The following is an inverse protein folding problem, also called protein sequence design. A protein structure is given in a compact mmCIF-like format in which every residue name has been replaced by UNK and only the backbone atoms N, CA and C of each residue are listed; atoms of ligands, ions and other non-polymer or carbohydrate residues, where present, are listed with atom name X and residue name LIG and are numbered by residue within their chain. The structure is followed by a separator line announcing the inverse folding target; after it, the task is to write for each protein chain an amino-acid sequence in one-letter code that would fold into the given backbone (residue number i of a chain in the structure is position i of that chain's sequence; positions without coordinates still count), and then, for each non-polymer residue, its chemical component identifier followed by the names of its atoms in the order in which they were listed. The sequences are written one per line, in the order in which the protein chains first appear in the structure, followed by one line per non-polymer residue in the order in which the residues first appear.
data_IF_583096267191
#
_entry.id   IF_583096267191
#
_cell.length_a   1.000
_cell.length_b   1.000
_cell.length_c   1.000
_cell.angle_alpha   90.00
_cell.angle_beta   90.00
_cell.angle_gamma   90.00
#
_symmetry.space_group_name_H-M   'P 1'
#
loop_
_entity.id
_entity.type
_entity.pdbx_description
1 polymer ?
#
# COMPACT_ATOMS: atom_id res chain seq x y z
N UNK A 1 -20.25 6.00 1.59
CA UNK A 1 -19.55 6.89 2.11
C UNK A 1 -17.98 6.73 2.37
N UNK A 2 -17.33 7.56 2.92
CA UNK A 2 -15.59 7.60 3.26
C UNK A 2 -15.74 6.96 4.50
N UNK A 3 -14.82 5.89 4.69
CA UNK A 3 -14.48 4.90 5.95
C UNK A 3 -13.87 5.93 6.93
N UNK A 4 -14.38 5.49 8.13
CA UNK A 4 -14.29 6.31 9.42
C UNK A 4 -14.93 7.91 9.12
N UNK A 5 -15.88 8.12 8.88
CA UNK A 5 -16.56 9.36 8.43
C UNK A 5 -16.66 9.77 9.95
N UNK A 6 -17.06 9.09 11.14
CA UNK A 6 -17.35 9.82 12.28
C UNK A 6 -16.14 10.11 12.88
N UNK A 7 -14.72 9.71 12.71
CA UNK A 7 -13.81 10.13 13.57
C UNK A 7 -12.72 10.85 12.28
N UNK A 8 -12.70 10.72 10.83
CA UNK A 8 -12.11 11.63 10.46
C UNK A 8 -12.29 12.32 9.82
N UNK A 9 -12.18 13.57 9.68
CA UNK A 9 -13.16 15.02 8.81
C UNK A 9 -12.55 14.96 7.61
N UNK A 10 -12.95 13.79 6.85
CA UNK A 10 -12.90 13.89 5.36
C UNK A 10 -13.59 15.10 4.79
N UNK A 11 -14.78 15.67 5.07
CA UNK A 11 -15.52 16.61 4.52
C UNK A 11 -14.96 18.00 4.32
N UNK A 12 -13.52 18.43 5.52
CA UNK A 12 -12.73 19.24 5.38
C UNK A 12 -11.73 18.88 4.66
N UNK A 13 -10.98 17.84 4.36
CA UNK A 13 -9.78 17.41 3.51
C UNK A 13 -10.64 17.62 1.95
N UNK A 14 -11.50 17.24 1.40
CA UNK A 14 -12.40 17.16 0.12
C UNK A 14 -12.88 18.92 -0.20
N UNK A 15 -13.00 19.71 0.79
CA UNK A 15 -14.08 20.65 0.62
C UNK A 15 -12.64 21.84 0.11
N UNK A 16 -11.44 21.69 0.80
CA UNK A 16 -10.36 22.26 0.51
C UNK A 16 -9.57 22.09 -1.42
N UNK A 17 -9.88 20.88 -1.68
CA UNK A 17 -9.86 20.87 -3.19
C UNK A 17 -10.74 21.24 -4.09
N UNK A 18 -10.16 21.35 -5.36
CA UNK A 18 -11.42 21.56 -6.32
C UNK A 18 -10.70 20.49 -7.89
N UNK A 19 -11.86 19.66 -7.99
CA UNK A 19 -11.05 19.02 -9.57
C UNK A 19 -11.11 20.21 -10.76
N UNK A 20 -10.40 20.18 -11.22
CA UNK A 20 -10.04 20.31 -12.28
C UNK A 20 -9.27 19.92 -13.61
N UNK A 21 -10.32 19.81 -14.86
CA UNK A 21 -9.62 19.16 -15.44
C UNK A 21 -8.87 20.02 -16.86
N UNK A 22 -8.02 19.37 -16.84
CA UNK A 22 -6.98 19.91 -18.09
C UNK A 22 -6.55 21.23 -18.20
N UNK A 23 -6.44 21.53 -16.78
CA UNK A 23 -6.16 22.76 -16.28
C UNK A 23 -5.11 23.52 -17.56
N UNK A 24 -5.08 24.41 -17.98
CA UNK A 24 -4.36 25.87 -18.74
C UNK A 24 -2.89 26.04 -17.81
N UNK A 25 -3.39 26.24 -16.58
CA UNK A 25 -2.68 27.12 -15.51
C UNK A 25 -2.08 26.04 -15.24
N UNK A 26 -2.16 24.81 -15.25
CA UNK A 26 -1.15 24.16 -14.41
C UNK A 26 -1.07 22.87 -15.75
N UNK A 27 -0.40 23.32 -16.87
CA UNK A 27 0.08 22.40 -18.20
C UNK A 27 -0.77 21.63 -18.65
N UNK A 28 -2.22 21.51 -18.64
CA UNK A 28 -3.35 20.67 -19.40
C UNK A 28 -3.24 19.49 -18.81
N UNK A 29 -3.26 19.34 -17.16
CA UNK A 29 -2.85 18.37 -16.26
C UNK A 29 -4.53 18.59 -15.57
N UNK A 30 -4.75 17.23 -15.78
CA UNK A 30 -5.87 16.83 -15.31
C UNK A 30 -5.65 16.66 -13.27
N UNK A 31 -6.38 17.34 -12.20
CA UNK A 31 -6.16 16.87 -10.66
C UNK A 31 -6.91 17.63 -9.80
N UNK A 32 -7.28 17.30 -8.68
CA UNK A 32 -7.89 18.16 -7.66
C UNK A 32 -6.89 19.11 -7.12
N UNK A 33 -7.42 20.45 -7.65
CA UNK A 33 -6.22 21.81 -7.26
C UNK A 33 -6.67 22.30 -5.80
N UNK A 34 -5.78 22.64 -5.03
CA UNK A 34 -6.04 23.92 -3.71
C UNK A 34 -6.90 24.72 -4.49
N UNK A 35 -7.55 25.22 -3.31
CA UNK A 35 -8.75 26.59 -3.58
C UNK A 35 -7.91 27.69 -3.32
N UNK A 36 -6.99 27.95 -2.17
CA UNK A 36 -6.37 29.01 -1.95
C UNK A 36 -7.04 29.60 -1.10
N UNK A 37 -7.46 29.64 -0.22
CA UNK A 37 -8.67 30.35 0.63
C UNK A 37 -7.89 30.48 2.18
N UNK A 38 -7.96 31.24 2.93
CA UNK A 38 -6.96 32.41 4.14
C UNK A 38 -7.05 30.85 4.90
N UNK A 39 -7.96 30.16 4.91
CA UNK A 39 -7.78 29.01 6.10
C UNK A 39 -7.35 27.73 6.03
N UNK A 40 -7.42 27.18 4.47
CA UNK A 40 -6.63 25.89 3.94
C UNK A 40 -5.61 25.14 4.80
N UNK A 41 -4.57 26.19 5.29
CA UNK A 41 -3.25 25.30 5.45
C UNK A 41 -3.77 25.19 7.03
N UNK A 42 -4.69 25.84 7.62
CA UNK A 42 -5.44 25.46 9.08
C UNK A 42 -6.41 24.65 9.43
N UNK A 43 -7.38 24.47 8.57
CA UNK A 43 -7.62 23.33 7.72
C UNK A 43 -7.62 22.03 7.51
N UNK A 44 -6.18 21.94 6.53
CA UNK A 44 -5.55 20.79 5.89
C UNK A 44 -4.78 20.26 7.40
N UNK A 45 -4.33 21.45 8.59
CA UNK A 45 -4.06 21.08 9.71
C UNK A 45 -4.61 20.39 10.81
N UNK A 46 -5.82 20.82 10.82
CA UNK A 46 -7.13 20.20 11.76
C UNK A 46 -7.11 18.73 10.70
N UNK A 47 -7.88 18.82 9.54
CA UNK A 47 -7.45 17.08 9.07
C UNK A 47 -6.80 16.20 9.55
N UNK A 48 -5.07 16.77 9.53
CA UNK A 48 -4.14 16.11 9.86
C UNK A 48 -4.37 15.47 11.36
N UNK A 49 -4.02 16.55 11.84
CA UNK A 49 -4.55 16.26 13.39
C UNK A 49 -5.54 15.42 14.12
N UNK A 50 -6.69 15.29 13.30
CA UNK A 50 -8.02 14.08 13.47
C UNK A 50 -7.81 13.13 12.83
N UNK A 51 -7.25 12.84 11.72
CA UNK A 51 -6.45 11.53 11.36
C UNK A 51 -5.87 10.93 12.30
N UNK A 52 -4.61 11.66 12.62
CA UNK A 52 -3.29 11.16 13.55
C UNK A 52 -4.48 11.00 14.75
N UNK A 53 -5.09 11.35 15.41
CA UNK A 53 -5.73 10.83 16.79
C UNK A 53 -6.82 9.78 16.48
N UNK A 54 -7.16 9.63 15.20
CA UNK A 54 -8.02 8.25 15.27
C UNK A 54 -7.20 6.90 14.93
N UNK A 55 -6.18 7.26 14.08
CA UNK A 55 -5.41 6.24 14.33
C UNK A 55 -4.35 5.77 15.47
N UNK A 56 -4.09 6.79 16.86
CA UNK A 56 -3.77 6.62 18.26
C UNK A 56 -4.53 5.90 18.43
N UNK A 57 -6.15 6.71 18.53
CA UNK A 57 -7.31 6.05 19.54
C UNK A 57 -7.44 4.69 19.20
N UNK A 58 -7.82 4.47 17.80
CA UNK A 58 -7.90 3.10 17.85
C UNK A 58 -6.68 1.70 18.15
N UNK A 59 -4.90 2.43 17.91
CA UNK A 59 -3.90 1.52 18.24
C UNK A 59 -4.30 1.30 19.52
N UNK A 60 -4.17 1.97 20.33
CA UNK A 60 -4.84 2.16 21.63
C UNK A 60 -5.85 0.94 21.84
N UNK A 61 -6.61 0.96 21.51
CA UNK A 61 -8.07 -0.19 21.89
C UNK A 61 -7.72 -1.32 21.30
N UNK A 62 -6.22 -1.82 19.98
CA UNK A 62 -6.05 -2.81 19.42
C UNK A 62 -5.04 -3.35 20.08
N UNK A 63 -3.81 -2.27 20.97
CA UNK A 63 -3.43 -3.21 21.62
C UNK A 63 -3.64 -3.71 22.91
N UNK A 64 -4.79 -3.14 23.38
CA UNK A 64 -5.25 -3.69 24.82
C UNK A 64 -5.88 -5.29 23.92
N UNK A 65 -5.92 -5.79 22.74
CA UNK A 65 -6.63 -7.12 23.02
C UNK A 65 -5.03 -8.31 23.21
N UNK A 66 -4.01 -7.57 23.03
CA UNK A 66 -2.63 -8.40 23.40
C UNK A 66 -1.95 -8.32 24.68
N UNK A 67 -1.39 -9.61 25.75
CA UNK A 67 -0.43 -9.12 26.62
C UNK A 67 0.32 -7.82 26.94
N UNK A 68 0.32 -7.60 27.92
CA UNK A 68 1.00 -6.11 28.22
C UNK A 68 2.37 -6.51 28.00
N UNK A 69 3.36 -7.38 27.97
CA UNK A 69 4.33 -7.41 28.41
C UNK A 69 4.79 -9.12 27.80
N UNK A 70 5.56 -9.68 27.06
CA UNK A 70 5.95 -10.88 26.69
C UNK A 70 7.62 -11.43 27.18
N UNK A 71 7.23 -12.37 27.62
CA UNK A 71 8.78 -13.02 28.24
C UNK A 71 9.79 -13.23 27.04
N UNK A 72 11.31 -13.00 27.17
CA UNK A 72 12.38 -13.19 26.77
C UNK A 72 12.73 -14.64 25.86
N UNK A 73 12.76 -14.81 24.89
CA UNK A 73 12.65 -16.26 24.43
C UNK A 73 14.31 -16.17 24.36
N UNK A 74 14.76 -17.50 24.19
CA UNK A 74 15.96 -18.20 23.59
C UNK A 74 16.40 -17.77 22.36
N UNK A 75 18.07 -18.41 22.14
CA UNK A 75 17.98 -17.90 20.41
C UNK A 75 17.29 -19.20 19.67
N UNK A 76 16.90 -20.25 20.04
CA UNK A 76 16.30 -21.03 19.52
C UNK A 76 15.30 -21.47 19.59
N UNK A 77 14.79 -20.53 20.18
CA UNK A 77 12.74 -20.76 20.21
C UNK A 77 12.52 -19.79 18.94
N UNK A 78 10.97 -20.31 18.91
CA UNK A 78 10.21 -19.67 17.60
C UNK A 78 9.19 -18.91 18.58
N UNK A 79 9.66 -17.53 17.62
CA UNK A 79 9.09 -16.29 17.64
C UNK A 79 7.77 -16.22 16.89
N UNK A 80 8.11 -17.06 15.74
CA UNK A 80 6.43 -17.71 14.67
C UNK A 80 6.67 -18.80 15.04
N UNK A 81 5.17 -19.06 15.57
CA UNK A 81 4.66 -20.29 15.82
C UNK A 81 3.82 -21.09 14.68
N UNK A 82 3.34 -22.13 14.63
CA UNK A 82 3.27 -22.99 13.27
C UNK A 82 2.27 -22.40 12.71
N UNK A 83 0.59 -21.87 13.38
CA UNK A 83 -0.41 -21.13 12.89
C UNK A 83 0.08 -20.06 12.09
N UNK A 84 0.72 -19.34 12.82
CA UNK A 84 0.93 -17.93 12.03
C UNK A 84 1.78 -18.31 10.74
N UNK A 85 2.88 -18.76 10.97
CA UNK A 85 3.93 -19.43 9.81
C UNK A 85 2.77 -20.08 8.58
N UNK A 86 1.77 -20.26 9.17
CA UNK A 86 0.65 -21.28 7.71
C UNK A 86 0.01 -20.50 7.15
N UNK A 87 0.01 -18.86 7.78
CA UNK A 87 -0.88 -17.93 7.26
C UNK A 87 0.18 -16.92 6.49
N UNK A 88 1.50 -17.12 6.86
CA UNK A 88 2.49 -15.85 6.40
C UNK A 88 3.39 -16.71 4.92
N UNK A 89 3.30 -17.75 5.06
CA UNK A 89 3.92 -19.29 4.12
C UNK A 89 3.96 -18.77 2.79
N UNK A 90 2.60 -18.56 1.61
CA UNK A 90 2.19 -18.24 0.76
C UNK A 90 3.37 -16.96 0.36
N UNK A 91 2.99 -16.20 1.62
CA UNK A 91 3.38 -14.42 0.86
C UNK A 91 4.47 -14.19 0.71
N UNK A 92 5.21 -14.80 2.04
CA UNK A 92 7.01 -14.60 1.81
C UNK A 92 7.83 -15.75 1.21
N UNK A 93 7.13 -16.75 0.49
CA UNK A 93 7.36 -17.67 -0.42
C UNK A 93 7.30 -16.96 -1.90
N UNK A 94 6.40 -16.35 -2.29
CA UNK A 94 5.97 -15.53 -3.64
C UNK A 94 7.55 -14.16 -3.55
N UNK A 95 7.62 -13.51 -2.13
CA UNK A 95 8.61 -12.61 -1.93
C UNK A 95 9.83 -13.33 -2.71
N UNK A 96 10.29 -14.60 -2.01
CA UNK A 96 11.71 -15.06 -2.12
C UNK A 96 11.92 -15.68 -3.66
N UNK A 97 10.80 -15.90 -3.85
CA UNK A 97 10.45 -16.42 -5.37
C UNK A 97 10.77 -15.16 -6.57
N UNK A 98 10.39 -14.28 -5.98
CA UNK A 98 10.45 -12.86 -6.84
C UNK A 98 11.71 -12.34 -6.83
N UNK A 99 12.74 -12.46 -5.91
CA UNK A 99 13.98 -12.30 -5.84
C UNK A 99 14.97 -12.76 -6.36
N UNK A 100 14.91 -14.39 -6.29
CA UNK A 100 15.26 -15.53 -6.76
C UNK A 100 15.62 -15.40 -8.49
N UNK A 101 14.88 -15.19 -8.99
CA UNK A 101 14.55 -15.04 -10.33
C UNK A 101 15.71 -13.89 -11.13
N UNK A 102 16.41 -12.80 -10.39
CA UNK A 102 17.62 -12.05 -10.35
C UNK A 102 18.43 -12.25 -10.44
N UNK A 103 18.72 -13.57 -10.21
CA UNK A 103 20.24 -14.18 -9.56
C UNK A 103 20.72 -15.56 -10.29
N UNK A 104 20.26 -16.34 -10.89
CA UNK A 104 20.31 -17.53 -11.55
C UNK A 104 20.31 -18.80 -10.51
N UNK A 105 20.08 -18.40 -9.09
CA UNK A 105 20.40 -19.32 -7.89
C UNK A 105 19.16 -20.50 -7.88
N UNK A 106 18.76 -21.48 -8.15
CA UNK A 106 17.63 -22.59 -7.95
C UNK A 106 17.09 -21.88 -6.53
N UNK A 107 15.86 -21.70 -6.45
CA UNK A 107 15.54 -21.16 -5.00
C UNK A 107 14.99 -22.70 -4.25
N UNK A 108 15.21 -22.64 -3.14
CA UNK A 108 15.10 -23.43 -2.20
C UNK A 108 14.31 -24.61 -2.52
N UNK A 109 13.19 -24.80 -3.32
CA UNK A 109 11.91 -25.68 -3.58
C UNK A 109 11.57 -25.64 -5.13
N UNK A 110 12.20 -26.66 -5.79
CA UNK A 110 11.66 -26.91 -7.53
C UNK A 110 10.28 -27.06 -7.83
N UNK A 111 9.76 -26.27 -6.73
CA UNK A 111 8.42 -26.70 -7.20
C UNK A 111 7.49 -25.15 -7.10
N UNK A 112 7.02 -25.04 -8.39
CA UNK A 112 6.37 -23.86 -8.65
C UNK A 112 5.54 -23.37 -7.92
N UNK A 113 5.34 -22.16 -8.29
CA UNK A 113 3.95 -21.07 -7.31
C UNK A 113 2.65 -21.72 -7.02
N UNK A 114 2.14 -22.41 -8.49
CA UNK A 114 1.08 -22.88 -8.66
C UNK A 114 0.44 -23.94 -8.03
N UNK A 115 1.42 -25.00 -7.52
CA UNK A 115 0.68 -26.24 -6.94
C UNK A 115 0.94 -25.54 -5.74
N UNK A 116 1.26 -24.78 -5.08
CA UNK A 116 0.84 -24.54 -3.50
C UNK A 116 2.38 -25.28 -2.54
N UNK A 117 3.38 -25.48 -2.91
CA UNK A 117 4.29 -26.33 -2.27
C UNK A 117 3.69 -25.93 -0.76
N UNK A 118 3.68 -26.93 0.01
CA UNK A 118 3.53 -26.75 1.70
C UNK A 118 4.65 -26.79 2.63
N UNK A 119 5.66 -26.74 1.69
CA UNK A 119 6.66 -26.91 2.95
C UNK A 119 6.88 -25.38 3.64
N UNK A 120 7.31 -25.88 4.93
CA UNK A 120 7.70 -24.63 5.82
C UNK A 120 8.51 -23.73 5.41
N UNK A 121 8.25 -22.64 5.71
CA UNK A 121 9.21 -21.56 6.53
C UNK A 121 10.87 -21.82 7.25
N UNK A 122 12.01 -21.77 7.15
CA UNK A 122 13.03 -22.37 7.68
C UNK A 122 13.01 -22.04 9.23
N UNK A 123 13.18 -22.63 9.91
CA UNK A 123 13.46 -22.71 11.34
C UNK A 123 14.53 -21.65 11.75
N UNK A 124 15.18 -21.02 11.19
CA UNK A 124 15.91 -20.10 11.32
C UNK A 124 15.20 -18.84 11.43
N UNK A 125 14.37 -18.55 10.35
CA UNK A 125 13.21 -17.45 9.56
C UNK A 125 12.22 -17.28 10.83
N UNK A 126 12.04 -18.21 11.81
CA UNK A 126 11.26 -18.01 12.32
C UNK A 126 11.67 -18.09 14.21
N UNK A 127 12.77 -17.50 14.08
CA UNK A 127 13.72 -17.33 15.48
C UNK A 127 13.90 -15.76 15.51
N UNK A 128 14.87 -15.33 17.07
CA UNK A 128 15.10 -14.19 16.95
C UNK A 128 16.05 -13.74 15.79
N UNK A 129 16.83 -14.59 14.96
CA UNK A 129 17.68 -14.11 14.01
C UNK A 129 17.67 -13.54 12.75
N UNK A 130 16.64 -13.37 11.92
CA UNK A 130 16.02 -11.90 11.06
C UNK A 130 16.03 -10.90 11.84
N UNK A 131 15.83 -10.81 13.43
CA UNK A 131 15.81 -9.45 13.66
C UNK A 131 16.38 -8.92 14.00
N UNK A 132 17.71 -9.48 14.10
CA UNK A 132 19.10 -9.12 14.68
C UNK A 132 19.56 -8.12 13.71
N UNK A 133 19.77 -6.74 14.09
CA UNK A 133 20.75 -6.08 13.16
C UNK A 133 22.23 -6.40 13.39
N UNK A 134 23.37 -6.55 12.31
CA UNK A 134 24.35 -6.90 12.79
C UNK A 134 25.11 -5.79 12.39
N UNK A 135 26.03 -5.17 13.16
CA UNK A 135 26.68 -3.74 13.10
C UNK A 135 27.65 -3.53 12.44
N UNK A 136 27.68 -3.89 10.99
CA UNK A 136 28.46 -4.36 10.32
C UNK A 136 29.42 -2.70 9.97
N UNK A 137 30.03 -1.77 10.79
CA UNK A 137 30.18 -0.44 10.77
C UNK A 137 31.06 -0.38 9.52
N UNK A 138 30.74 -0.88 8.28
CA UNK A 138 31.53 -0.66 7.34
C UNK A 138 30.74 -0.25 5.92
N UNK A 139 30.36 1.04 6.06
CA UNK A 139 29.88 1.87 4.83
C UNK A 139 28.44 1.64 4.04
N UNK A 140 27.66 0.84 4.60
CA UNK A 140 26.23 0.34 4.44
C UNK A 140 25.69 -0.57 5.58
N UNK A 141 24.80 -0.99 6.02
CA UNK A 141 24.22 -1.73 6.92
C UNK A 141 23.51 -2.78 6.29
N UNK A 142 24.28 -3.39 5.08
CA UNK A 142 24.59 -4.69 4.82
C UNK A 142 23.93 -5.50 5.93
N UNK A 143 22.08 -6.23 5.56
CA UNK A 143 21.92 -7.30 6.44
C UNK A 143 22.82 -8.38 6.40
N UNK A 144 23.15 -8.70 7.66
CA UNK A 144 23.85 -10.46 7.40
C UNK A 144 23.00 -11.17 7.29
N UNK A 145 23.75 -11.69 5.45
CA UNK A 145 23.50 -12.80 5.01
C UNK A 145 23.37 -13.74 6.02
N UNK A 146 22.54 -14.47 6.22
CA UNK A 146 21.39 -15.08 5.24
C UNK A 146 20.47 -14.30 5.41
N UNK A 147 19.97 -13.49 6.14
CA UNK A 147 18.49 -12.57 6.25
C UNK A 147 18.09 -11.25 5.75
N UNK A 148 18.53 -11.43 4.35
CA UNK A 148 18.27 -9.97 4.09
C UNK A 148 16.89 -9.82 3.47
N UNK A 149 16.05 -11.01 3.69
CA UNK A 149 14.34 -11.18 3.62
C UNK A 149 14.22 -10.59 4.59
N UNK A 150 14.30 -10.17 5.91
CA UNK A 150 13.81 -9.63 6.95
C UNK A 150 12.83 -8.96 6.73
N UNK A 151 12.93 -7.74 5.66
CA UNK A 151 11.90 -6.55 5.63
C UNK A 151 10.64 -7.27 5.10
N UNK A 152 10.82 -8.16 4.31
CA UNK A 152 9.70 -8.96 3.28
C UNK A 152 9.05 -9.58 4.58
N UNK A 153 9.51 -10.17 5.25
CA UNK A 153 8.75 -11.33 6.47
C UNK A 153 8.11 -10.10 7.46
N UNK A 154 8.70 -9.18 8.37
CA UNK A 154 7.59 -8.10 8.64
C UNK A 154 6.99 -7.48 7.95
N UNK A 155 6.36 -7.38 6.73
CA UNK A 155 5.69 -6.87 5.94
C UNK A 155 4.42 -8.07 6.20
N UNK A 156 5.06 -9.38 5.81
CA UNK A 156 3.56 -10.92 5.70
C UNK A 156 3.39 -10.43 6.92
N UNK A 157 3.82 -10.49 7.87
CA UNK A 157 3.12 -10.40 9.20
C UNK A 157 2.26 -9.30 9.40
N UNK A 158 2.80 -8.22 8.80
CA UNK A 158 1.91 -6.98 8.87
C UNK A 158 0.14 -7.12 8.26
N UNK A 159 0.84 -7.75 7.11
CA UNK A 159 -0.21 -7.89 6.01
C UNK A 159 -1.22 -8.74 6.25
N UNK A 160 -0.79 -9.96 7.02
CA UNK A 160 -2.13 -10.92 7.58
C UNK A 160 -2.16 -10.55 9.13
N UNK A 161 -1.72 -9.39 9.20
CA UNK A 161 -2.40 -9.05 11.25
C UNK A 161 -2.17 -9.89 11.88
N UNK A 162 -0.59 -10.53 12.00
CA UNK A 162 -0.04 -11.21 12.92
C UNK A 162 0.73 -10.18 13.85
N UNK A 163 -0.28 -9.32 14.65
CA UNK A 163 0.20 -8.87 15.85
C UNK A 163 0.97 -9.01 17.09
N UNK A 164 -0.05 -10.26 17.49
CA UNK A 164 0.69 -10.62 18.73
C UNK A 164 2.33 -11.16 18.26
N UNK A 165 2.48 -12.14 16.95
CA UNK A 165 3.82 -12.13 16.97
C UNK A 165 4.79 -11.26 16.64
N UNK A 166 4.71 -10.16 16.38
CA UNK A 166 5.17 -8.96 15.76
C UNK A 166 5.35 -8.03 17.03
N UNK A 167 4.24 -8.44 18.63
CA UNK A 167 4.73 -7.58 19.47
C UNK A 167 5.35 -8.61 20.51
N UNK A 168 5.68 -9.96 20.16
CA UNK A 168 6.47 -10.59 20.76
C UNK A 168 7.98 -10.44 20.29
N UNK A 169 8.10 -10.35 19.29
CA UNK A 169 9.21 -9.67 18.51
C UNK A 169 9.75 -8.69 19.31
N UNK A 170 9.05 -7.09 18.98
CA UNK A 170 9.34 -5.84 19.43
C UNK A 170 10.06 -6.48 20.83
N UNK A 171 9.18 -7.25 21.78
CA UNK A 171 9.73 -7.24 23.20
C UNK A 171 11.12 -7.97 23.38
N UNK A 172 12.01 -8.37 22.54
CA UNK A 172 12.65 -9.34 22.38
C UNK A 172 14.28 -7.99 22.38
N UNK A 173 15.24 -8.28 23.31
CA UNK A 173 16.21 -6.95 23.72
C UNK A 173 17.30 -7.07 22.41
N UNK A 174 17.20 -8.12 21.91
CA UNK A 174 18.38 -8.31 20.52
C UNK A 174 17.79 -8.17 19.19
N UNK A 175 15.99 -7.43 18.90
CA UNK A 175 15.66 -7.25 17.75
C UNK A 175 15.43 -5.84 17.56
N UNK A 176 15.55 -5.17 16.76
CA UNK A 176 16.05 -3.88 16.14
C UNK A 176 15.10 -3.29 15.08
N UNK A 177 13.82 -3.96 15.15
CA UNK A 177 12.62 -3.48 14.15
C UNK A 177 12.32 -1.91 13.89
N UNK A 178 12.88 -0.97 14.61
CA UNK A 178 13.02 0.19 14.42
C UNK A 178 14.03 0.46 12.94
N UNK A 179 15.32 -0.44 12.78
CA UNK A 179 15.70 -0.25 11.64
C UNK A 179 15.25 -0.66 10.23
N UNK A 180 13.96 -1.76 10.41
CA UNK A 180 13.33 -1.90 9.56
C UNK A 180 11.87 -1.26 9.10
N UNK A 181 12.00 0.41 9.74
CA UNK A 181 11.40 1.68 9.53
C UNK A 181 11.89 2.08 7.59
N UNK A 182 12.56 2.30 7.29
CA UNK A 182 13.32 2.64 6.83
C UNK A 182 14.60 2.50 6.27
N UNK A 183 14.65 1.17 6.10
CA UNK A 183 16.30 0.48 6.09
C UNK A 183 16.33 1.12 4.75
N UNK A 184 18.07 1.42 4.41
CA UNK A 184 18.77 2.40 3.39
C UNK A 184 18.90 1.40 2.58
N UNK A 185 18.34 0.58 1.39
CA UNK A 185 19.14 -0.72 0.66
C UNK A 185 19.50 0.07 -0.82
N UNK A 186 20.47 -0.45 -1.49
CA UNK A 186 20.99 0.16 -2.72
C UNK A 186 19.82 -0.54 -4.05
N UNK A 187 18.59 -1.03 -3.44
CA UNK A 187 17.46 -1.64 -4.28
C UNK A 187 16.32 -1.16 -4.04
N UNK A 188 16.73 0.15 -3.53
CA UNK A 188 15.24 0.91 -2.82
C UNK A 188 14.54 1.06 -1.98
N UNK A 189 13.41 1.61 -1.11
CA UNK A 189 12.74 1.34 -0.09
C UNK A 189 11.93 0.58 0.16
N UNK A 190 12.81 -0.88 1.19
CA UNK A 190 12.26 -1.92 1.75
C UNK A 190 11.57 -2.18 3.19
N UNK A 191 11.56 -1.33 4.09
CA UNK A 191 10.86 -1.25 5.47
C UNK A 191 9.42 -0.97 5.19
N UNK A 192 8.60 -1.29 6.33
CA UNK A 192 7.27 -1.28 6.69
C UNK A 192 6.90 0.51 6.76
N UNK A 193 7.85 1.18 6.87
CA UNK A 193 7.58 2.75 6.45
C UNK A 193 7.28 2.80 4.64
N UNK A 194 7.32 2.20 4.08
CA UNK A 194 6.68 2.31 2.91
C UNK A 194 5.53 1.79 2.51
N UNK A 195 5.51 0.46 3.24
CA UNK A 195 4.07 -0.40 3.26
C UNK A 195 3.10 0.77 3.88
N UNK A 196 3.53 1.30 5.54
CA UNK A 196 2.76 2.27 5.36
C UNK A 196 2.44 3.47 4.32
N UNK A 197 3.11 4.39 3.98
CA UNK A 197 3.13 5.18 2.95
C UNK A 197 1.94 4.87 1.77
N UNK A 198 2.66 3.79 1.10
CA UNK A 198 1.48 3.37 0.33
C UNK A 198 0.55 3.08 0.39
N UNK A 199 -0.10 2.79 1.30
CA UNK A 199 -1.81 2.19 2.22
C UNK A 199 -1.92 3.78 2.49
N UNK A 200 -1.37 4.52 3.22
CA UNK A 200 -2.02 5.71 3.78
C UNK A 200 -2.21 6.57 2.24
N UNK A 201 -1.76 6.37 1.13
CA UNK A 201 -1.94 7.38 0.21
C UNK A 201 -2.75 6.61 -0.80
N UNK A 202 -3.02 5.50 -1.03
CA UNK A 202 -4.02 4.86 -1.31
C UNK A 202 -5.23 5.12 -0.82
N UNK A 203 -5.04 4.90 0.57
CA UNK A 203 -6.47 5.33 1.55
C UNK A 203 -6.90 6.81 1.40
N UNK A 204 -6.00 7.53 1.72
CA UNK A 204 -6.37 8.87 1.50
C UNK A 204 -7.26 8.65 -0.12
N UNK A 205 -6.04 9.38 -0.85
CA UNK A 205 -6.66 9.24 -2.55
C UNK A 205 -8.30 8.51 -2.72
N UNK A 206 -8.39 7.40 -2.14
CA UNK A 206 -9.72 6.95 -2.55
C UNK A 206 -11.12 7.33 -1.67
N UNK A 207 -10.36 8.17 -0.41
CA UNK A 207 -12.20 8.15 0.28
C UNK A 207 -11.85 9.74 -0.17
N UNK A 208 -10.87 10.41 -0.64
CA UNK A 208 -11.56 12.05 -1.07
C UNK A 208 -11.74 11.79 -2.81
N UNK A 209 -11.49 10.74 -3.38
CA UNK A 209 -12.06 10.82 -4.64
C UNK A 209 -13.77 10.09 -4.49
N UNK A 210 -13.48 9.45 -3.62
CA UNK A 210 -15.25 8.82 -3.24
C UNK A 210 -16.07 10.04 -2.91
N UNK A 211 -15.61 11.15 -2.09
CA UNK A 211 -16.37 12.84 -2.09
C UNK A 211 -16.66 13.88 -2.87
N UNK A 212 -15.95 13.48 -4.35
CA UNK A 212 -16.34 13.89 -5.68
C UNK A 212 -17.18 12.92 -6.74
N UNK A 213 -18.43 12.95 -6.21
CA UNK A 213 -19.46 12.38 -7.19
C UNK A 213 -19.39 12.41 -8.82
N UNK A 214 -19.47 13.85 -9.19
CA UNK A 214 -19.05 14.24 -10.03
C UNK A 214 -18.22 13.89 -11.23
N UNK A 215 -17.05 13.12 -10.26
CA UNK A 215 -16.03 12.50 -11.23
C UNK A 215 -16.18 10.52 -11.91
N UNK A 216 -17.12 10.15 -10.85
CA UNK A 216 -17.08 8.88 -11.04
C UNK A 216 -18.96 8.34 -11.36
N UNK A 217 -19.70 9.17 -11.02
CA UNK A 217 -21.07 8.92 -10.81
C UNK A 217 -21.95 9.67 -12.22
N UNK A 218 -22.73 9.07 -12.78
CA UNK A 218 -23.14 9.46 -14.84
C UNK A 218 -24.35 10.81 -13.83
N UNK A 219 -24.84 10.30 -12.80
CA UNK A 219 -26.06 11.19 -12.20
C UNK A 219 -25.20 12.45 -11.73
N UNK A 220 -24.57 12.48 -10.72
CA UNK A 220 -23.89 13.58 -10.40
C UNK A 220 -23.08 14.54 -11.15
N UNK A 221 -22.45 13.55 -12.22
CA UNK A 221 -21.88 14.22 -13.50
C UNK A 221 -22.72 15.31 -14.19
N UNK A 222 -23.47 14.85 -14.61
CA UNK A 222 -25.12 15.55 -14.99
C UNK A 222 -25.47 17.10 -14.72
N UNK A 223 -25.37 16.76 -13.10
CA UNK A 223 -25.84 18.12 -12.08
C UNK A 223 -24.81 18.66 -11.78
N UNK A 224 -23.23 18.33 -12.22
CA UNK A 224 -22.17 19.40 -12.17
C UNK A 224 -22.59 20.36 -13.52
N UNK A 225 -22.52 19.13 -14.30
CA UNK A 225 -22.32 19.73 -16.34
C UNK A 225 -23.16 20.86 -16.37
N UNK A 226 -24.53 20.44 -15.74
CA UNK A 226 -25.46 21.62 -15.95
C UNK A 226 -24.70 23.17 -15.36
N UNK A 227 -24.23 23.45 -14.18
CA UNK A 227 -23.62 24.35 -13.82
C UNK A 227 -22.92 25.26 -14.54
N UNK A 228 -22.90 26.46 -14.31
CA UNK A 228 -22.00 27.38 -15.39
C UNK A 228 -20.35 27.01 -14.59
N UNK A 229 -19.31 27.06 -15.05
CA UNK A 229 -18.36 26.76 -15.01
C UNK A 229 -17.28 27.86 -15.83
N UNK A 230 -16.07 28.16 -15.05
CA UNK A 230 -15.21 29.15 -15.30
C UNK A 230 -14.13 28.76 -16.57
N UNK A 231 -14.25 26.80 -16.24
CA UNK A 231 -13.04 26.38 -17.67
C UNK A 231 -13.89 24.94 -17.45
N UNK A 232 -14.91 24.26 -18.48
CA UNK A 232 -15.88 23.43 -18.64
C UNK A 232 -14.76 22.90 -18.86
N UNK A 233 -15.38 21.15 -19.42
CA UNK A 233 -14.66 19.72 -19.43
C UNK A 233 -14.90 19.63 -20.92
N UNK A 234 -13.86 19.45 -21.55
CA UNK A 234 -14.17 19.16 -23.33
C UNK A 234 -15.00 17.90 -23.43
N UNK A 235 -14.44 17.02 -23.18
CA UNK A 235 -14.95 15.80 -23.44
C UNK A 235 -15.53 14.94 -21.70
N UNK A 236 -16.93 14.38 -21.76
CA UNK A 236 -17.30 13.81 -20.66
C UNK A 236 -16.22 13.00 -19.70
N UNK A 237 -14.82 12.32 -21.01
CA UNK A 237 -14.45 11.64 -20.11
C UNK A 237 -13.25 12.40 -18.97
N UNK A 238 -13.28 13.24 -19.56
CA UNK A 238 -12.24 14.22 -18.55
C UNK A 238 -12.51 14.71 -17.09
N UNK A 239 -13.36 13.70 -17.25
CA UNK A 239 -14.10 14.35 -15.47
C UNK A 239 -13.98 13.15 -14.71
N UNK A 240 -13.15 12.21 -15.55
CA UNK A 240 -12.80 10.77 -14.51
C UNK A 240 -11.94 10.93 -13.65
N UNK A 241 -12.10 10.53 -12.21
CA UNK A 241 -11.26 10.81 -11.41
C UNK A 241 -9.73 9.78 -11.73
N UNK A 242 -9.86 9.13 -12.91
CA UNK A 242 -8.73 7.73 -12.66
C UNK A 242 -7.48 8.48 -13.35
N UNK A 243 -8.08 10.12 -14.07
CA UNK A 243 -7.13 10.65 -15.30
C UNK A 243 -6.89 11.67 -14.13
N UNK A 244 -6.96 11.94 -13.16
CA UNK A 244 -6.34 12.93 -12.13
C UNK A 244 -4.69 12.55 -11.75
N UNK A 245 -3.48 13.29 -11.82
CA UNK A 245 -2.61 13.10 -11.44
C UNK A 245 -2.19 12.66 -9.89
N UNK A 246 -3.06 12.90 -9.41
CA UNK A 246 -3.11 12.18 -8.00
C UNK A 246 -3.36 10.52 -7.68
N UNK A 247 -4.41 10.23 -8.59
CA UNK A 247 -4.96 8.99 -8.60
C UNK A 247 -3.80 8.26 -9.65
N UNK A 248 -3.54 8.63 -10.76
CA UNK A 248 -2.49 8.05 -11.11
C UNK A 248 -0.83 7.84 -10.41
N UNK A 249 -0.50 8.82 -9.83
CA UNK A 249 0.47 8.58 -8.58
C UNK A 249 0.23 7.33 -7.62
N UNK A 250 -0.68 7.73 -6.95
CA UNK A 250 -1.30 6.41 -6.42
C UNK A 250 -1.06 4.98 -6.78
N UNK A 251 -2.07 4.96 -8.07
CA UNK A 251 -1.63 3.35 -8.34
C UNK A 251 0.12 3.17 -8.94
N UNK A 252 0.42 3.92 -9.19
CA UNK A 252 1.85 3.88 -9.61
C UNK A 252 2.26 3.33 -8.10
N UNK A 253 2.44 4.28 -7.13
CA UNK A 253 3.25 3.82 -6.00
C UNK A 253 2.41 2.59 -5.16
N UNK A 254 1.67 2.30 -5.52
CA UNK A 254 0.98 1.00 -4.69
C UNK A 254 1.07 -0.06 -5.64
N UNK A 255 1.41 -0.24 -6.79
CA UNK A 255 1.62 -1.50 -7.92
C UNK A 255 2.76 -1.38 -8.83
N UNK A 256 3.03 -0.64 -8.79
CA UNK A 256 4.47 -0.86 -9.86
C UNK A 256 5.36 -1.46 -9.20
N UNK A 257 6.57 -1.92 -9.76
CA UNK A 257 7.33 -2.92 -9.87
C UNK A 257 8.86 -2.37 -9.03
N UNK A 258 8.62 -3.01 -7.47
CA UNK A 258 9.83 -2.52 -6.47
C UNK A 258 10.63 -3.42 -6.04
N UNK A 259 11.96 -3.18 -5.89
CA UNK A 259 12.54 -4.33 -5.01
C UNK A 259 11.80 -4.90 -3.83
N UNK A 260 11.83 -5.90 -3.03
CA UNK A 260 10.96 -6.09 -1.97
C UNK A 260 9.31 -5.56 -1.78
N UNK A 261 9.21 -6.32 -2.75
CA UNK A 261 7.48 -5.58 -3.43
C UNK A 261 6.14 -6.03 -2.37
N UNK A 262 6.50 -7.09 -1.51
CA UNK A 262 5.24 -8.04 -0.65
C UNK A 262 4.32 -6.79 0.23
N UNK A 263 4.39 -5.79 0.43
CA UNK A 263 3.74 -5.06 0.98
C UNK A 263 2.75 -4.33 -0.35
N UNK A 264 3.04 -4.64 -1.49
CA UNK A 264 2.06 -4.00 -2.92
C UNK A 264 1.44 -5.05 -3.38
N UNK A 265 1.54 -6.47 -2.78
CA UNK A 265 0.34 -7.37 -3.20
C UNK A 265 -0.90 -7.55 -3.00
N UNK A 266 -1.66 -6.63 -2.13
CA UNK A 266 -2.74 -6.47 -1.63
C UNK A 266 -3.49 -5.61 -2.57
N UNK A 267 -2.49 -4.15 -2.70
CA UNK A 267 -2.50 -3.48 -3.60
C UNK A 267 -2.92 -3.99 -5.13
N UNK A 268 -1.86 -5.14 -5.53
CA UNK A 268 -2.07 -5.07 -7.00
C UNK A 268 -3.11 -6.11 -7.24
N UNK A 269 -3.34 -7.32 -6.00
CA UNK A 269 -4.98 -8.14 -6.01
C UNK A 269 -6.11 -6.79 -5.77
N UNK A 270 -5.93 -5.71 -5.47
CA UNK A 270 -7.23 -4.90 -5.63
C UNK A 270 -7.14 -4.50 -6.65
N UNK A 271 -6.42 -3.97 -7.40
CA UNK A 271 -6.72 -3.39 -8.84
C UNK A 271 -6.51 -4.26 -9.91
N UNK A 272 -6.26 -5.70 -9.70
CA UNK A 272 -5.59 -6.63 -10.95
C UNK A 272 -5.02 -6.35 -11.64
N UNK A 273 -3.45 -5.65 -11.12
CA UNK A 273 -1.84 -5.29 -11.76
C UNK A 273 -1.30 -6.74 -11.58
N UNK A 274 -0.63 -7.10 -12.47
CA UNK A 274 0.46 -7.97 -12.35
C UNK A 274 1.68 -7.21 -13.09
N UNK A 275 2.93 -7.25 -12.42
CA UNK A 275 4.11 -6.78 -12.73
C UNK A 275 4.81 -7.01 -13.53
N UNK A 276 4.68 -8.04 -14.48
CA UNK A 276 5.58 -8.24 -15.19
C UNK A 276 5.18 -7.61 -16.57
N UNK A 277 4.99 -6.16 -17.03
CA UNK A 277 4.93 -5.67 -17.94
C UNK A 277 6.04 -4.30 -17.46
N UNK A 278 7.44 -4.25 -17.90
CA UNK A 278 7.96 -3.00 -16.79
C UNK A 278 7.38 -1.60 -17.62
N UNK A 279 6.62 -0.78 -16.83
CA UNK A 279 6.82 0.51 -17.36
C UNK A 279 8.16 0.67 -18.05
N UNK A 280 7.98 1.09 -18.99
CA UNK A 280 8.60 2.11 -20.06
C UNK A 280 9.92 2.47 -19.48
N UNK A 281 10.96 2.14 -19.66
CA UNK A 281 12.22 2.69 -18.96
C UNK A 281 12.60 3.45 -18.19
N UNK A 282 13.61 3.40 -16.96
CA UNK A 282 14.65 4.28 -16.43
C UNK A 282 14.63 5.62 -16.68
N UNK A 283 13.96 6.06 -17.60
CA UNK A 283 13.77 7.54 -18.03
C UNK A 283 13.15 8.69 -17.53
N UNK A 284 13.36 9.29 -16.58
CA UNK A 284 13.44 10.79 -15.54
C UNK A 284 11.76 11.00 -15.65
N UNK A 285 11.88 11.67 -14.68
CA UNK A 285 10.44 12.07 -13.98
C UNK A 285 9.75 13.13 -15.26
N UNK A 286 9.49 12.57 -16.53
CA UNK A 286 9.61 13.48 -17.83
C UNK A 286 8.26 12.50 -18.41
N UNK A 287 8.43 11.41 -18.19
CA UNK A 287 7.28 10.86 -18.52
C UNK A 287 5.65 10.54 -18.14
N UNK A 288 5.40 11.89 -17.05
CA UNK A 288 4.01 11.85 -16.01
C UNK A 288 3.18 11.74 -17.04
N UNK A 289 3.22 11.94 -18.31
CA UNK A 289 1.66 12.69 -19.28
C UNK A 289 1.46 11.26 -20.23
N UNK A 290 2.39 10.03 -20.12
CA UNK A 290 1.70 8.86 -20.76
C UNK A 290 0.86 7.77 -20.20
N UNK A 291 0.51 7.86 -18.89
CA UNK A 291 -0.11 6.82 -18.16
C UNK A 291 -1.19 7.55 -18.30
N UNK A 292 -1.69 8.48 -18.26
CA UNK A 292 -2.87 9.17 -18.49
C UNK A 292 -3.68 9.30 -19.92
N UNK A 293 -2.66 9.35 -21.20
CA UNK A 293 -3.15 8.94 -22.50
C UNK A 293 -3.10 7.59 -22.86
N UNK A 294 -2.24 6.63 -21.88
CA UNK A 294 -2.23 5.06 -22.71
C UNK A 294 -3.28 4.48 -21.50
N UNK A 295 -4.01 5.20 -21.02
CA UNK A 295 -4.84 4.93 -19.61
C UNK A 295 -3.54 3.97 -18.43
N UNK A 296 -3.64 3.16 -17.77
CA UNK A 296 -3.33 1.91 -17.57
C UNK A 296 -3.73 0.77 -18.46
N UNK A 297 -3.46 0.74 -19.60
CA UNK A 297 -4.03 -0.37 -20.73
C UNK A 297 -3.84 -1.25 -19.49
N UNK A 298 -4.57 -2.00 -18.28
CA UNK A 298 -4.72 -2.98 -17.77
C UNK A 298 -5.14 -4.01 -19.13
N UNK A 299 -3.97 -4.45 -18.87
CA UNK A 299 -4.03 -5.37 -20.65
C UNK A 299 -5.12 -6.00 -20.69
N UNK A 300 -6.43 -6.03 -21.74
CA UNK A 300 -7.60 -6.83 -21.80
C UNK A 300 -7.58 -8.25 -21.60
N UNK A 301 -6.23 -8.60 -21.12
CA UNK A 301 -6.29 -10.38 -20.89
C UNK A 301 -7.59 -10.39 -19.54
N UNK A 302 -8.66 -10.86 -19.51
CA UNK A 302 -9.22 -11.56 -18.21
C UNK A 302 -8.64 -11.87 -17.22
N UNK A 303 -8.66 -11.27 -16.42
CA UNK A 303 -7.64 -11.62 -14.88
C UNK A 303 -9.11 -12.93 -14.25
N UNK A 304 -9.34 -13.71 -13.90
CA UNK A 304 -10.34 -14.44 -13.11
C UNK A 304 -10.45 -13.74 -11.78
N UNK A 305 -11.90 -13.89 -11.38
CA UNK A 305 -12.13 -13.41 -10.15
C UNK A 305 -11.94 -15.19 -9.49
N UNK A 306 -12.07 -14.94 -8.10
CA UNK A 306 -12.10 -16.01 -6.98
C UNK A 306 -13.30 -17.33 -7.73
N UNK A 307 -14.71 -16.67 -7.94
CA UNK A 307 -15.57 -16.94 -8.05
C UNK A 307 -15.50 -18.12 -9.44
N UNK A 308 -14.73 -17.58 -10.43
CA UNK A 308 -14.41 -18.04 -11.58
C UNK A 308 -13.84 -19.10 -11.68
N UNK A 309 -13.23 -19.14 -10.70
CA UNK A 309 -12.31 -20.78 -10.88
C UNK A 309 -12.83 -22.40 -10.11
N UNK A 310 -14.29 -21.88 -9.55
CA UNK A 310 -15.00 -23.13 -9.44
C UNK A 310 -15.69 -23.42 -10.99
N UNK A 311 -16.55 -22.02 -11.38
CA UNK A 311 -17.45 -22.26 -12.88
C UNK A 311 -16.00 -22.65 -13.98
N UNK A 312 -15.02 -22.60 -14.37
CA UNK A 312 -14.55 -22.81 -15.52
C UNK A 312 -14.19 -24.13 -15.08
N UNK A 313 -13.97 -24.90 -13.62
CA UNK A 313 -13.36 -26.03 -13.17
C UNK A 313 -14.70 -27.15 -13.58
N UNK A 314 -15.47 -26.14 -13.14
CA UNK A 314 -16.93 -27.22 -12.94
C UNK A 314 -17.25 -27.53 -15.24
N UNK A 315 -17.11 -26.40 -15.72
CA UNK A 315 -17.22 -26.09 -16.73
C UNK A 315 -15.78 -27.64 -17.93
N UNK A 316 -15.00 -26.96 -17.22
CA UNK A 316 -13.96 -28.35 -17.68
C UNK A 316 -14.60 -29.69 -18.04
N UNK A 317 -14.82 -30.42 -16.22
CA UNK A 317 -15.73 -31.31 -16.52
C UNK A 317 -16.49 -31.98 -16.60
N UNK A 318 -17.45 -31.21 -17.03
CA UNK A 318 -18.70 -31.20 -18.04
C UNK A 318 -18.41 -31.10 -19.75
N UNK A 319 -17.12 -30.74 -20.11
CA UNK A 319 -16.46 -31.21 -21.16
C UNK A 319 -15.72 -32.99 -20.93
N UNK A 320 -16.13 -33.21 -19.82
CA UNK A 320 -15.43 -34.89 -19.66
C UNK A 320 -13.95 -34.80 -19.07
N UNK A 321 -13.25 -33.89 -18.67
CA UNK A 321 -12.03 -33.58 -18.04
C UNK A 321 -12.10 -34.07 -16.56
N UNK A 322 -11.50 -34.96 -15.94
CA UNK A 322 -11.12 -35.83 -14.98
C UNK A 322 -11.01 -34.06 -14.08
N UNK A 323 -11.18 -33.91 -12.56
CA UNK A 323 -10.73 -32.58 -11.46
C UNK A 323 -9.27 -32.69 -11.85
N UNK A 324 -8.48 -33.44 -11.91
CA UNK A 324 -7.24 -33.04 -11.75
C UNK A 324 -6.39 -32.71 -12.88
N UNK A 325 -6.84 -32.80 -14.12
CA UNK A 325 -6.73 -32.37 -15.68
C UNK A 325 -7.37 -30.93 -16.00
N UNK A 326 -8.26 -30.63 -15.21
CA UNK A 326 -9.56 -29.04 -15.25
C UNK A 326 -8.26 -28.32 -14.63
N UNK A 327 -7.77 -28.37 -13.33
CA UNK A 327 -6.63 -28.09 -12.49
C UNK A 327 -5.00 -28.06 -12.87
N UNK A 328 -4.87 -28.96 -13.39
CA UNK A 328 -3.63 -28.88 -14.33
C UNK A 328 -3.75 -27.65 -15.75
N UNK A 329 -5.07 -27.74 -16.70
CA UNK A 329 -5.12 -26.67 -17.39
C UNK A 329 -5.25 -25.65 -16.94
N UNK A 330 -5.86 -25.22 -15.67
CA UNK A 330 -5.79 -23.95 -15.01
C UNK A 330 -4.82 -23.43 -14.68
N UNK A 331 -4.10 -24.23 -14.30
CA UNK A 331 -2.52 -24.24 -13.83
C UNK A 331 -1.34 -23.69 -15.15
N UNK A 332 -1.41 -24.45 -16.11
CA UNK A 332 -0.89 -23.99 -17.47
C UNK A 332 -1.24 -22.88 -17.81
N UNK A 333 -2.58 -22.72 -18.03
CA UNK A 333 -3.27 -21.28 -18.68
C UNK A 333 -3.27 -20.01 -17.51
N UNK A 334 -1.84 -20.05 -16.42
CA UNK A 334 -1.82 -19.35 -15.53
C UNK A 334 -3.40 -18.66 -14.73
N UNK A 335 -4.64 -19.27 -15.30
CA UNK A 335 -5.95 -19.19 -14.51
C UNK A 335 -6.09 -18.84 -13.40
N UNK A 336 -5.39 -17.55 -12.60
CA UNK A 336 -5.24 -17.73 -11.01
C UNK A 336 -6.30 -16.45 -10.94
N UNK A 337 -6.88 -16.70 -9.80
CA UNK A 337 -7.35 -15.34 -9.35
C UNK A 337 -6.63 -14.20 -8.90
N UNK A 338 -6.27 -13.26 -10.15
CA UNK A 338 -5.31 -11.84 -9.37
C UNK A 338 -5.82 -11.07 -9.37
N UNK A 339 -7.42 -10.69 -9.47
CA UNK A 339 -8.08 -9.56 -9.51
C UNK A 339 -9.27 -9.30 -8.04
N UNK A 340 -9.75 -8.39 -7.54
CA UNK A 340 -11.11 -8.46 -6.36
C UNK A 340 -11.91 -7.74 -7.08
N UNK A 341 -11.36 -6.70 -7.94
CA UNK A 341 -12.80 -5.66 -8.22
C UNK A 341 -13.35 -6.35 -9.79
N UNK A 342 -14.83 -6.52 -9.21
CA UNK A 342 -15.82 -6.87 -10.70
C UNK A 342 -15.41 -6.00 -12.08
N UNK A 343 -15.67 -4.79 -12.06
CA UNK A 343 -14.98 -3.77 -12.69
C UNK A 343 -13.70 -3.28 -13.09
N UNK A 344 -12.79 -4.05 -13.63
CA UNK A 344 -11.33 -3.66 -13.43
C UNK A 344 -11.33 -2.13 -13.66
N UNK A 345 -9.86 -1.62 -12.92
CA UNK A 345 -9.56 -0.83 -12.81
C UNK A 345 -10.63 0.46 -12.48
N UNK A 346 -11.57 0.17 -11.85
CA UNK A 346 -12.70 1.02 -11.38
C UNK A 346 -13.00 1.11 -9.75
N UNK A 347 -12.03 1.28 -9.39
CA UNK A 347 -12.64 1.22 -7.26
C UNK A 347 -13.87 1.65 -7.33
N UNK A 348 -14.11 2.91 -8.09
CA UNK A 348 -15.66 3.58 -7.25
C UNK A 348 -16.63 3.44 -8.22
N UNK A 349 -16.47 2.49 -9.27
CA UNK A 349 -17.80 1.47 -9.57
C UNK A 349 -18.41 1.23 -8.23
N UNK A 350 -19.89 1.30 -9.37
CA UNK A 350 -20.97 0.61 -7.94
C UNK A 350 -21.00 -0.26 -7.46
N UNK A 351 -20.77 -1.27 -8.92
CA UNK A 351 -20.63 -2.58 -8.54
C UNK A 351 -19.63 -3.00 -7.19
N UNK A 352 -18.09 -2.04 -7.83
CA UNK A 352 -17.07 -2.67 -6.90
C UNK A 352 -17.54 -2.14 -5.40
N UNK A 353 -18.24 -1.35 -4.72
CA UNK A 353 -18.59 -0.96 -3.39
C UNK A 353 -18.21 -1.98 -2.34
N UNK A 354 -18.72 -2.96 -2.47
CA UNK A 354 -18.48 -3.87 -1.33
C UNK A 354 -16.76 -4.53 -1.33
N UNK A 355 -16.27 -3.90 -2.37
CA UNK A 355 -14.74 -4.44 -1.87
C UNK A 355 -13.81 -3.30 -1.80
N UNK A 356 -14.22 -2.53 -2.50
CA UNK A 356 -13.77 -1.02 -2.42
C UNK A 356 -13.92 -1.14 -0.61
N UNK A 357 -15.13 -1.40 0.06
CA UNK A 357 -15.25 -1.14 1.45
C UNK A 357 -14.08 -2.22 2.36
N UNK A 358 -14.15 -3.35 2.17
CA UNK A 358 -12.90 -4.40 2.60
C UNK A 358 -11.71 -3.61 2.45
N UNK A 359 -11.43 -3.25 1.13
CA UNK A 359 -10.04 -2.70 0.85
C UNK A 359 -9.67 -1.43 1.51
N UNK A 360 -10.34 -0.69 2.24
CA UNK A 360 -10.40 0.89 2.70
C UNK A 360 -10.95 0.29 4.66
N UNK A 361 -11.20 -1.18 4.62
CA UNK A 361 -11.22 -1.34 6.28
C UNK A 361 -9.59 -2.09 5.92
N UNK A 362 -8.94 -2.97 5.50
CA UNK A 362 -7.83 -3.83 5.13
C UNK A 362 -6.97 -2.57 5.32
N UNK A 363 -7.12 -1.14 4.82
CA UNK A 363 -6.08 -0.31 4.41
C UNK A 363 -6.00 0.40 5.20
N UNK A 364 -6.75 0.92 6.94
CA UNK A 364 -7.28 1.04 8.21
C UNK A 364 -6.53 0.56 9.30
N UNK A 365 -6.78 -0.41 8.83
CA UNK A 365 -6.30 -2.09 9.91
C UNK A 365 -4.69 -2.05 10.16
N UNK A 366 -4.28 -1.83 8.83
CA UNK A 366 -2.90 -2.23 8.45
C UNK A 366 -1.98 -0.18 8.89
N UNK A 367 -2.52 0.41 9.07
CA UNK A 367 -2.20 1.52 9.34
C UNK A 367 -2.03 1.96 10.92
N UNK A 368 -2.94 1.31 11.69
CA UNK A 368 -3.37 1.11 12.83
C UNK A 368 -2.05 -0.02 13.42
N UNK A 369 -2.20 -1.21 12.79
CA UNK A 369 -1.07 -2.24 13.18
C UNK A 369 0.34 -1.48 13.14
N UNK A 370 0.66 -0.82 12.05
CA UNK A 370 1.67 -0.06 11.86
C UNK A 370 2.14 0.51 13.20
N UNK A 371 0.89 1.01 13.55
CA UNK A 371 1.39 2.41 14.94
C UNK A 371 1.63 1.80 16.21
N UNK A 372 0.79 0.51 16.19
CA UNK A 372 0.83 -0.58 17.71
C UNK A 372 2.50 -1.18 17.17
N UNK A 373 2.99 -1.48 16.01
CA UNK A 373 4.36 -2.10 15.90
C UNK A 373 5.33 -0.45 16.37
N UNK A 374 5.09 0.26 15.90
CA UNK A 374 6.00 1.25 16.68
C UNK A 374 6.07 1.64 17.90
N UNK A 375 5.28 1.94 18.74
CA UNK A 375 5.05 2.31 19.98
C UNK A 375 5.93 1.04 20.49
N UNK A 376 5.16 -0.51 20.05
CA UNK A 376 6.03 -1.82 20.88
C UNK A 376 7.54 -1.74 20.62
N UNK A 377 8.35 -0.86 19.73
CA UNK A 377 9.58 -0.71 19.81
C UNK A 377 10.19 0.68 20.33
N UNK A 378 9.24 1.02 21.10
CA UNK A 378 9.47 2.67 22.01
C UNK A 378 9.54 3.75 21.05
N UNK A 379 8.92 3.46 19.74
CA UNK A 379 9.14 5.05 18.92
C UNK A 379 7.33 5.33 18.70
N UNK A 380 7.52 6.57 17.98
CA UNK A 380 6.50 6.50 17.25
C UNK A 380 6.09 6.93 15.57
N UNK A 381 5.18 7.05 15.37
CA UNK A 381 5.16 7.42 14.19
C UNK A 381 4.99 9.14 14.31
N UNK A 382 5.01 10.00 13.56
CA UNK A 382 4.84 11.18 13.05
C UNK A 382 3.55 11.39 12.19
N UNK A 383 2.21 10.89 12.43
CA UNK A 383 1.51 11.10 11.53
C UNK A 383 0.57 12.36 10.88
N UNK A 384 0.97 13.37 11.59
CA UNK A 384 0.76 14.97 11.01
C UNK A 384 1.82 14.68 9.55
N UNK A 385 3.00 14.38 9.89
CA UNK A 385 3.84 14.81 8.82
C UNK A 385 3.43 13.73 7.82
N UNK A 386 3.80 12.70 7.90
CA UNK A 386 3.27 11.53 6.63
C UNK A 386 2.03 11.56 6.10
N UNK A 387 0.76 12.35 7.02
CA UNK A 387 -0.65 12.57 6.65
C UNK A 387 -0.35 14.12 5.36
N UNK A 388 0.33 15.32 5.98
CA UNK A 388 0.68 16.18 5.28
C UNK A 388 1.39 15.76 4.03
N UNK A 389 2.40 15.22 4.30
CA UNK A 389 3.49 14.87 2.85
C UNK A 389 2.27 13.64 2.19
N UNK A 390 1.75 13.00 2.48
CA UNK A 390 0.84 12.08 1.35
C UNK A 390 -0.39 12.92 1.04
N UNK A 391 -0.55 14.12 1.29
CA UNK A 391 -1.73 14.77 0.75
C UNK A 391 -0.58 16.27 -0.51
N UNK A 392 0.37 16.40 -0.09
CA UNK A 392 1.37 17.34 -0.73
C UNK A 392 1.76 15.97 -2.07
N UNK A 393 1.94 15.25 -1.72
CA UNK A 393 2.39 13.65 -2.48
C UNK A 393 1.00 13.67 -3.91
N UNK A 394 -0.37 13.56 -3.40
CA UNK A 394 -1.00 13.59 -4.04
C UNK A 394 -1.48 14.66 -4.96
N UNK A 395 -1.47 16.25 -4.54
CA UNK A 395 -1.99 17.34 -4.57
C UNK A 395 -1.44 18.98 -4.88
N UNK A 396 -0.47 18.59 -4.59
CA UNK A 396 0.74 19.68 -4.43
C UNK A 396 1.08 20.60 -5.87
N UNK A 397 0.81 19.78 -7.10
CA UNK A 397 0.45 20.35 -8.07
C UNK A 397 1.16 22.08 -8.15
N UNK A 398 0.49 22.98 -7.50
CA UNK A 398 0.45 24.06 -7.66
C UNK A 398 0.18 24.56 -6.34
N UNK A 399 1.03 25.14 -5.63
CA UNK A 399 1.13 26.07 -4.42
C UNK A 399 0.48 25.74 -3.08
N UNK A 400 0.40 24.89 -2.92
CA UNK A 400 0.03 24.54 -1.01
C UNK A 400 1.18 25.16 -0.40
N UNK A 401 0.93 25.96 0.37
CA UNK A 401 2.02 27.07 1.04
C UNK A 401 2.61 25.57 2.25
N UNK A 402 3.66 25.64 2.66
CA UNK A 402 4.06 24.25 3.74
C UNK A 402 5.31 25.27 3.75
N UNK A 403 5.51 24.77 5.12
CA UNK A 403 6.73 25.17 6.23
C UNK A 403 7.60 23.66 5.87
N UNK A 404 8.83 23.58 5.51
CA UNK A 404 9.76 22.80 5.76
C UNK A 404 10.00 22.47 7.26
N UNK A 405 10.08 21.39 7.94
CA UNK A 405 10.30 20.79 9.36
C UNK A 405 12.06 20.46 9.23
N UNK A 406 12.40 20.92 10.09
CA UNK A 406 14.19 20.18 9.40
C UNK A 406 14.32 18.73 10.31
N UNK A 407 14.81 17.66 9.65
CA UNK A 407 14.96 16.42 10.47
C UNK A 407 15.57 16.21 11.66
N UNK A 408 16.54 17.30 11.77
CA UNK A 408 17.32 17.71 12.92
C UNK A 408 16.31 17.79 14.13
N UNK A 409 14.92 18.83 13.72
CA UNK A 409 13.67 19.01 14.53
C UNK A 409 12.94 18.07 15.41
N UNK A 410 13.00 16.65 14.40
CA UNK A 410 12.69 15.78 14.98
C UNK A 410 12.61 15.35 15.65
N UNK A 411 11.84 15.18 16.91
CA UNK A 411 12.32 13.88 18.13
C UNK A 411 12.62 12.73 18.11
N UNK A 412 13.50 12.15 19.19
CA UNK A 412 14.11 11.15 18.97
C UNK A 412 13.01 10.09 19.18
N UNK A 413 11.93 10.58 19.76
CA UNK A 413 10.74 9.66 20.15
C UNK A 413 9.99 9.22 18.76
N UNK A 414 10.84 9.60 17.73
CA UNK A 414 9.64 9.60 16.04
C UNK A 414 10.46 8.35 15.41
N UNK A 415 10.09 7.10 14.51
CA UNK A 415 10.56 6.99 13.85
C UNK A 415 11.03 7.87 12.45
N UNK A 416 11.94 8.17 12.43
CA UNK A 416 12.17 9.27 10.96
C UNK A 416 13.21 8.54 9.95
N UNK A 417 13.06 8.99 8.87
CA UNK A 417 13.64 9.02 7.68
C UNK A 417 14.69 9.45 7.49
N UNK A 418 15.75 8.70 7.23
CA UNK A 418 17.56 9.51 7.48
C UNK A 418 17.32 10.06 5.97
N UNK A 419 17.54 11.70 6.26
CA UNK A 419 18.02 12.22 5.63
C UNK A 419 17.05 13.24 4.44
N UNK A 420 15.67 13.37 5.09
CA UNK A 420 14.46 13.77 4.16
C UNK A 420 13.77 14.82 5.32
N UNK A 421 13.83 15.68 5.40
CA UNK A 421 13.18 17.33 5.74
C UNK A 421 11.40 16.65 5.76
N UNK A 422 10.48 17.60 6.93
CA UNK A 422 9.74 17.22 6.74
C UNK A 422 8.99 18.63 6.52
N UNK A 423 7.20 18.96 6.53
CA UNK A 423 6.44 19.38 6.03
C UNK A 423 5.14 19.82 6.93
N UNK A 424 4.80 20.70 6.87
CA UNK A 424 3.41 21.13 7.66
C UNK A 424 2.79 22.12 6.81
N UNK A 425 1.49 22.39 6.78
CA UNK A 425 0.89 23.05 6.25
C UNK A 425 0.48 24.81 6.64
N UNK A 426 0.61 25.97 6.39
CA UNK A 426 0.58 27.23 6.74
C UNK A 426 -0.47 27.79 6.12
#
# INVERSE_FOLDING_TARGET
MAHQAHAIPWGVLSSNFKFTSKSQRHGGKTNLYPRRNAAQGKELMYFARGFAQAVEAMSRTEREKYPQSYDEVGPSDFLIDDVTEAKIRNTVRRARMANTRDYGHRGPCPVTYIHGCTCPISPEDRTILPWKVVDNMNQYPTYPSPHEDSPDLLNALLLHGQIDALLRIAAQPSANLKALWDPISYRGSTGFGELMRATLMSYICLNVSYLKPETYNATARAAYLAKEHRDPPTELEDMDYRKTRGYVKMLRRCTDRSSYDVHLYPHREFYGIIPDKPPVSWGGWRDVVDLATQGAKITQEYMPLKSDIPVVTRYLQQKGLPLELALDILDRAEYIPRRRLLIPGDPLHHENAEELRKYLKFCWKLLVSCNVLAEATGKKIHWVYEITRSIVELWSADGLKTKRENYDQIGNEYLTICGRNGFSFV
#
